data_IF_783378704469
#
_entry.id   IF_783378704469
#
_cell.length_a   1.000
_cell.length_b   1.000
_cell.length_c   1.000
_cell.angle_alpha   90.00
_cell.angle_beta   90.00
_cell.angle_gamma   90.00
#
_symmetry.space_group_name_H-M   'P 1'
#
loop_
_entity.id
_entity.type
_entity.pdbx_description
1 polymer ?
#
# COMPACT_ATOMS: atom_id res chain seq x y z
N UNK A 1 8.44 6.81 17.37
CA UNK A 1 8.95 6.84 15.87
C UNK A 1 7.38 7.26 14.72
N UNK A 2 8.03 7.47 13.34
CA UNK A 2 6.93 8.18 12.92
C UNK A 2 6.27 7.09 11.52
N UNK A 3 5.49 6.82 11.88
CA UNK A 3 4.12 6.18 11.19
C UNK A 3 4.60 6.20 9.65
N UNK A 4 4.62 5.56 8.67
CA UNK A 4 4.56 6.07 7.45
C UNK A 4 3.77 5.10 6.86
N UNK A 5 2.63 5.94 5.81
CA UNK A 5 1.65 4.90 4.87
C UNK A 5 1.70 5.31 3.66
N UNK A 6 1.65 4.37 2.34
CA UNK A 6 1.86 4.20 1.17
C UNK A 6 0.51 5.19 0.36
N UNK A 7 0.94 5.94 -0.23
CA UNK A 7 -0.51 6.19 -1.49
C UNK A 7 0.11 6.04 -2.64
N UNK A 8 -1.69 5.32 -3.72
CA UNK A 8 -1.05 5.01 -4.80
C UNK A 8 -1.98 5.92 -5.52
N UNK A 9 -1.51 6.92 -6.71
CA UNK A 9 -2.08 8.42 -7.41
C UNK A 9 -1.72 7.70 -8.46
N UNK A 10 -3.09 7.50 -9.01
CA UNK A 10 -3.36 7.49 -10.33
C UNK A 10 -3.22 8.74 -11.41
N UNK A 11 -2.74 8.80 -12.60
CA UNK A 11 -2.58 9.94 -13.25
C UNK A 11 -3.20 9.97 -14.88
N UNK A 12 -3.74 10.59 -15.57
CA UNK A 12 -4.30 11.15 -16.40
C UNK A 12 -2.41 10.94 -17.30
N UNK A 13 -1.52 11.84 -17.13
CA UNK A 13 -0.51 11.71 -17.96
C UNK A 13 0.86 11.82 -17.33
N UNK A 14 1.93 10.98 -17.39
CA UNK A 14 3.36 11.15 -16.97
C UNK A 14 4.22 12.39 -16.47
N UNK A 15 3.71 13.31 -17.19
CA UNK A 15 4.75 14.99 -17.00
C UNK A 15 4.93 15.49 -16.06
N UNK A 16 3.52 14.93 -15.72
CA UNK A 16 3.61 15.89 -13.62
C UNK A 16 4.21 14.80 -13.05
N UNK A 17 4.84 13.39 -13.21
CA UNK A 17 4.46 12.51 -12.18
C UNK A 17 6.40 12.74 -11.14
N UNK A 18 7.06 13.62 -11.44
CA UNK A 18 8.15 14.15 -10.43
C UNK A 18 7.62 15.26 -9.92
N UNK A 19 6.34 16.14 -10.54
CA UNK A 19 6.11 17.20 -9.08
C UNK A 19 5.79 16.45 -7.41
N UNK A 20 5.35 14.89 -7.78
CA UNK A 20 4.72 14.47 -6.70
C UNK A 20 5.59 14.30 -5.49
N UNK A 21 6.75 14.99 -5.66
CA UNK A 21 8.17 14.40 -4.83
C UNK A 21 8.09 15.60 -3.87
N UNK A 22 7.29 16.49 -3.82
CA UNK A 22 6.80 17.63 -2.72
C UNK A 22 5.61 17.22 -2.19
N UNK A 23 5.30 16.06 -1.85
CA UNK A 23 4.37 15.62 -1.19
C UNK A 23 4.37 14.73 -0.45
N UNK A 24 5.52 14.44 -0.61
CA UNK A 24 6.62 13.01 0.04
C UNK A 24 7.39 12.36 -0.64
N UNK A 25 7.74 10.96 -0.12
CA UNK A 25 8.76 10.22 -0.77
C UNK A 25 8.44 9.51 -1.83
N UNK A 26 8.44 9.32 -3.37
CA UNK A 26 8.29 8.90 -4.48
C UNK A 26 9.12 7.42 -4.43
N UNK A 27 8.73 6.29 -4.23
CA UNK A 27 9.20 4.97 -4.15
C UNK A 27 9.31 4.42 -6.12
N UNK A 28 7.92 4.80 -5.84
CA UNK A 28 7.89 4.26 -7.62
C UNK A 28 6.65 4.68 -8.28
N UNK A 29 7.01 5.22 -9.45
CA UNK A 29 6.33 5.52 -10.89
C UNK A 29 6.71 4.93 -12.01
N UNK A 30 4.97 3.93 -12.43
CA UNK A 30 5.12 3.09 -13.51
C UNK A 30 4.32 4.42 -14.87
N UNK A 31 5.56 3.84 -15.96
CA UNK A 31 5.41 4.12 -17.23
C UNK A 31 4.09 3.68 -17.99
N UNK A 32 4.30 2.62 -17.98
CA UNK A 32 2.87 1.38 -18.46
C UNK A 32 1.51 1.92 -18.33
N UNK A 33 1.58 2.17 -16.60
CA UNK A 33 0.26 2.36 -16.30
C UNK A 33 -0.72 3.38 -15.40
N UNK A 34 0.69 3.99 -15.42
CA UNK A 34 0.40 5.84 -15.27
C UNK A 34 -0.25 6.11 -13.67
N UNK A 35 0.70 5.76 -12.93
CA UNK A 35 0.60 5.43 -11.15
C UNK A 35 2.13 5.97 -10.51
N UNK A 36 1.87 6.63 -9.78
CA UNK A 36 2.95 6.91 -8.56
C UNK A 36 2.66 6.30 -7.20
N UNK A 37 3.67 5.33 -6.80
CA UNK A 37 3.43 5.24 -5.29
C UNK A 37 4.64 5.90 -4.72
N UNK A 38 3.89 6.32 -3.37
CA UNK A 38 3.95 7.70 -2.65
C UNK A 38 4.17 7.35 -1.36
N UNK A 39 5.08 7.84 -0.31
CA UNK A 39 4.93 7.50 0.77
C UNK A 39 5.02 8.89 1.67
N UNK A 40 3.85 9.23 2.81
CA UNK A 40 4.22 10.42 3.46
C UNK A 40 3.77 10.12 4.98
N UNK A 41 4.04 10.31 5.74
CA UNK A 41 3.89 10.39 7.40
C UNK A 41 2.35 10.26 7.76
N UNK A 42 1.98 9.57 8.18
CA UNK A 42 0.18 8.83 8.30
C UNK A 42 -0.46 10.15 9.28
N UNK A 43 0.20 11.29 9.74
CA UNK A 43 -0.40 12.26 11.04
C UNK A 43 -0.67 13.13 9.60
N UNK A 44 -0.11 12.97 8.19
CA UNK A 44 -0.23 14.09 7.26
C UNK A 44 -1.03 13.28 6.00
N UNK A 45 -1.66 12.34 5.88
CA UNK A 45 -2.13 11.16 5.13
C UNK A 45 -3.08 11.99 3.93
N UNK A 46 -4.17 12.34 5.20
CA UNK A 46 -5.82 13.01 4.80
C UNK A 46 -5.47 14.15 4.08
N UNK A 47 -4.38 15.06 4.64
CA UNK A 47 -4.62 16.52 4.19
C UNK A 47 -3.75 15.84 3.00
N UNK A 48 -2.70 15.35 2.49
CA UNK A 48 -1.84 14.90 1.67
C UNK A 48 -2.73 14.21 0.10
N UNK A 49 -3.80 13.42 0.56
CA UNK A 49 -4.86 12.72 -0.05
C UNK A 49 -5.71 13.93 -0.67
N UNK A 50 -6.46 14.76 0.54
CA UNK A 50 -7.34 15.88 -0.43
C UNK A 50 -5.97 16.95 -1.39
N UNK A 51 -5.47 17.02 -0.85
CA UNK A 51 -4.26 18.08 -1.72
C UNK A 51 -4.65 17.58 -3.10
N UNK A 52 -3.91 15.96 -3.21
CA UNK A 52 -3.66 15.28 -4.39
C UNK A 52 -4.94 15.10 -5.09
N UNK A 53 -6.36 14.73 -4.75
CA UNK A 53 -7.54 14.68 -5.52
C UNK A 53 -7.86 15.75 -6.35
N UNK A 54 -7.57 17.18 -5.51
CA UNK A 54 -8.14 18.35 -6.47
C UNK A 54 -7.01 18.97 -7.48
N UNK A 55 -5.77 18.22 -7.85
CA UNK A 55 -4.93 18.51 -9.22
C UNK A 55 -5.46 18.02 -10.38
N UNK A 56 -5.50 18.29 -11.77
CA UNK A 56 -6.94 18.16 -13.07
C UNK A 56 -5.79 16.82 -13.33
N UNK A 57 -4.37 16.52 -13.03
CA UNK A 57 -3.54 15.75 -13.31
C UNK A 57 -4.25 14.66 -13.25
N UNK A 58 -4.59 13.96 -12.01
CA UNK A 58 -5.03 13.08 -10.29
C UNK A 58 -5.96 12.11 -11.05
N UNK A 59 -6.16 11.20 -11.72
CA UNK A 59 -7.27 10.25 -11.69
C UNK A 59 -8.27 10.17 -10.45
N UNK A 60 -6.91 9.40 -9.73
CA UNK A 60 -7.74 9.09 -8.20
C UNK A 60 -6.63 8.44 -7.54
N UNK A 61 -6.83 8.76 -6.20
CA UNK A 61 -5.75 8.29 -4.89
C UNK A 61 -6.56 7.48 -4.28
N UNK A 62 -5.64 6.59 -3.98
CA UNK A 62 -5.96 5.41 -3.25
C UNK A 62 -4.92 4.76 -1.72
N UNK A 63 -5.44 5.38 -0.77
CA UNK A 63 -4.33 4.70 0.11
C UNK A 63 -3.99 3.36 0.95
N UNK A 64 -2.83 2.86 1.06
CA UNK A 64 -2.16 1.46 1.20
C UNK A 64 -3.09 1.41 2.43
N UNK A 65 -3.40 0.19 2.65
CA UNK A 65 -3.60 -0.61 3.65
C UNK A 65 -2.66 -1.43 4.38
N UNK A 66 -1.59 -1.58 3.59
CA UNK A 66 -0.91 -2.50 4.22
C UNK A 66 -0.11 -2.80 5.57
N UNK A 67 -0.36 -1.12 6.24
CA UNK A 67 -0.01 -1.68 7.35
C UNK A 67 -1.32 -2.09 8.70
N UNK A 68 -2.23 -2.04 8.12
CA UNK A 68 -3.35 -2.84 9.33
C UNK A 68 -3.94 -4.05 9.00
N UNK A 69 -2.82 -4.80 7.91
CA UNK A 69 -3.20 -5.89 7.37
C UNK A 69 -2.90 -6.97 9.07
N UNK A 70 -3.55 -7.71 9.83
CA UNK A 70 -3.02 -8.62 11.01
C UNK A 70 -1.84 -9.49 10.49
N UNK A 71 -1.05 -9.67 10.96
CA UNK A 71 0.47 -10.23 10.98
C UNK A 71 0.08 -11.28 11.58
N UNK A 72 -0.60 -11.66 12.97
CA UNK A 72 -0.97 -12.47 13.42
C UNK A 72 -2.12 -13.16 13.03
N UNK A 73 -1.82 -14.56 12.17
CA UNK A 73 -2.60 -15.81 11.79
C UNK A 73 -3.02 -16.27 12.98
N UNK A 74 -4.41 -15.79 13.36
CA UNK A 74 -4.90 -17.66 14.05
C UNK A 74 -4.53 -18.59 13.80
N UNK A 75 -3.61 -19.70 14.30
CA UNK A 75 -3.67 -21.17 13.92
C UNK A 75 -5.01 -21.37 14.23
N UNK A 76 -5.16 -21.52 12.49
CA UNK A 76 -6.79 -22.16 12.53
C UNK A 76 -6.33 -24.02 13.05
N UNK A 77 -6.87 -24.16 13.76
CA UNK A 77 -7.19 -25.55 14.34
C UNK A 77 -5.97 -26.39 13.91
N UNK A 78 -4.72 -27.02 14.72
CA UNK A 78 -4.31 -27.98 13.78
C UNK A 78 -4.69 -29.31 13.04
N UNK A 79 -4.53 -29.08 11.71
CA UNK A 79 -5.64 -29.93 11.45
C UNK A 79 -5.62 -31.83 12.19
N UNK A 80 -6.64 -32.36 12.13
CA UNK A 80 -5.91 -33.17 13.33
C UNK A 80 -6.06 -34.44 12.61
N UNK A 81 -6.11 -33.97 11.12
CA UNK A 81 -5.47 -35.01 10.09
C UNK A 81 -4.16 -35.71 10.06
N UNK A 82 -3.65 -34.41 10.38
CA UNK A 82 -2.12 -35.05 10.44
C UNK A 82 -1.38 -35.02 11.78
N UNK A 83 -2.66 -35.49 12.55
CA UNK A 83 -1.86 -36.39 13.85
C UNK A 83 -1.43 -38.44 13.42
N UNK A 84 -2.68 -38.37 12.14
CA UNK A 84 -2.40 -40.09 11.93
C UNK A 84 -1.61 -40.76 11.39
N UNK A 85 -0.64 -39.89 10.29
CA UNK A 85 0.17 -40.34 9.61
C UNK A 85 1.44 -40.66 10.44
N UNK A 86 1.56 -39.85 11.52
CA UNK A 86 3.12 -39.98 12.32
C UNK A 86 2.99 -41.48 13.16
N UNK A 87 1.37 -42.46 12.87
CA UNK A 87 1.15 -43.83 13.62
C UNK A 87 1.06 -44.91 13.03
N UNK A 88 1.20 -45.13 11.76
CA UNK A 88 1.40 -45.80 10.58
C UNK A 88 2.27 -46.17 10.47
N UNK A 89 3.47 -46.45 11.18
CA UNK A 89 5.01 -46.47 10.54
C UNK A 89 5.91 -47.37 11.83
N UNK A 90 5.32 -47.90 12.75
CA UNK A 90 5.94 -49.13 13.30
C UNK A 90 5.52 -50.40 13.06
#
# INVERSE_FOLDING_TARGET
MIDRQGIVVYLQHLKQAKSFRKYGHVHYISRRMKYVVLYCDRDELEATIRKIERLPSVKKVLPSYRPFVKTEYENAKPDKAKEYDYKIGL
#
